data_IF_963136022269
#
_entry.id   IF_963136022269
#
_cell.length_a   1.000
_cell.length_b   1.000
_cell.length_c   1.000
_cell.angle_alpha   90.00
_cell.angle_beta   90.00
_cell.angle_gamma   90.00
#
_symmetry.space_group_name_H-M   'P 1'
#
loop_
_entity.id
_entity.type
_entity.pdbx_description
1 polymer ?
#
# COMPACT_ATOMS: atom_id res chain seq x y z
N UNK A 1 -8.13 -27.89 4.80
CA UNK A 1 -7.17 -28.33 4.83
C UNK A 1 -6.42 -28.32 6.29
N UNK A 2 -6.46 -26.59 6.82
CA UNK A 2 -6.38 -26.26 7.84
C UNK A 2 -6.46 -26.91 9.39
N UNK A 3 -7.87 -27.64 9.68
CA UNK A 3 -8.65 -28.17 10.68
C UNK A 3 -7.48 -29.68 11.32
N UNK A 4 -7.12 -30.01 10.59
CA UNK A 4 -6.66 -31.63 10.99
C UNK A 4 -5.16 -31.40 11.49
N UNK A 5 -4.44 -30.50 11.00
CA UNK A 5 -3.20 -30.04 11.55
C UNK A 5 -3.08 -29.35 12.66
N UNK A 6 -4.53 -28.18 12.58
CA UNK A 6 -4.24 -27.72 14.11
C UNK A 6 -5.36 -28.35 15.10
N UNK A 7 -5.59 -29.59 15.10
CA UNK A 7 -6.09 -30.60 16.34
C UNK A 7 -5.21 -31.19 16.42
N UNK A 8 -4.17 -31.26 15.88
CA UNK A 8 -2.81 -32.19 16.58
C UNK A 8 -2.02 -31.79 16.91
N UNK A 9 -1.60 -30.58 17.48
CA UNK A 9 -1.09 -29.55 18.03
C UNK A 9 -1.02 -29.43 19.95
N UNK A 10 -0.38 -29.17 20.33
CA UNK A 10 -0.62 -29.41 21.81
C UNK A 10 -1.42 -28.02 22.76
N UNK A 11 -1.83 -27.89 23.18
CA UNK A 11 -2.58 -26.64 23.81
C UNK A 11 -1.30 -25.34 23.88
N UNK A 12 -0.41 -25.22 24.13
CA UNK A 12 0.37 -24.41 24.15
C UNK A 12 0.94 -23.66 22.79
N UNK A 13 1.58 -25.10 22.02
CA UNK A 13 1.28 -24.55 20.73
C UNK A 13 0.65 -24.03 19.97
N UNK A 14 -0.55 -24.40 20.22
CA UNK A 14 -2.49 -23.16 19.89
C UNK A 14 -2.32 -22.28 20.37
N UNK A 15 -1.78 -22.06 21.61
CA UNK A 15 -2.31 -20.55 22.20
C UNK A 15 -0.92 -19.69 21.65
N UNK A 16 0.29 -19.89 21.55
CA UNK A 16 1.59 -19.42 20.95
C UNK A 16 1.18 -18.74 19.79
N UNK A 17 0.29 -20.08 18.44
CA UNK A 17 0.26 -19.84 17.27
C UNK A 17 -0.54 -18.29 17.36
N UNK A 18 -1.72 -18.52 18.13
CA UNK A 18 -3.34 -17.78 18.29
C UNK A 18 -2.50 -16.27 18.74
N UNK A 19 -1.60 -15.97 20.04
CA UNK A 19 -0.99 -14.80 19.96
C UNK A 19 -0.26 -14.21 19.00
N UNK A 20 0.59 -15.39 18.37
CA UNK A 20 1.67 -14.46 17.15
C UNK A 20 0.89 -13.95 16.12
N UNK A 21 -0.46 -14.39 15.68
CA UNK A 21 -1.63 -14.42 14.96
C UNK A 21 -2.31 -13.19 15.26
N UNK A 22 -2.73 -13.10 16.24
CA UNK A 22 -3.05 -11.72 17.10
C UNK A 22 -2.28 -10.44 17.08
N UNK A 23 -0.78 -10.89 16.90
CA UNK A 23 -0.12 -9.58 17.04
C UNK A 23 0.29 -9.34 16.03
N UNK A 24 0.52 -10.37 14.53
CA UNK A 24 0.35 -9.96 13.48
C UNK A 24 -0.87 -9.27 12.74
N UNK A 25 -1.99 -9.46 13.15
CA UNK A 25 -3.26 -8.44 12.68
C UNK A 25 -3.15 -7.28 12.88
N UNK A 26 -2.74 -6.96 14.62
CA UNK A 26 -2.36 -5.87 15.35
C UNK A 26 -1.45 -4.87 14.52
N UNK A 27 -0.14 -5.55 14.19
CA UNK A 27 0.90 -5.21 13.39
C UNK A 27 0.22 -4.52 12.07
N UNK A 28 -0.35 -5.48 11.35
CA UNK A 28 -0.76 -5.10 9.61
C UNK A 28 -1.91 -4.12 9.66
N UNK A 29 -3.08 -4.26 10.79
CA UNK A 29 -3.98 -3.15 10.70
C UNK A 29 -3.38 -1.42 11.02
N UNK A 30 -2.01 -1.57 11.67
CA UNK A 30 -1.54 -0.11 12.17
C UNK A 30 -1.00 -0.02 10.95
N UNK A 31 -0.50 -1.11 10.27
CA UNK A 31 0.68 0.10 8.91
C UNK A 31 -0.40 0.35 8.10
N UNK A 32 -1.66 -0.48 7.80
CA UNK A 32 -2.35 0.12 6.76
C UNK A 32 -3.23 1.77 7.21
N UNK A 33 -3.45 1.75 8.50
CA UNK A 33 -3.94 3.11 8.62
C UNK A 33 -2.90 4.21 8.50
N UNK A 34 -1.49 3.78 9.19
CA UNK A 34 -0.60 4.65 8.43
C UNK A 34 -0.08 4.81 7.12
N UNK A 35 -0.18 3.69 6.50
CA UNK A 35 0.01 4.15 5.16
C UNK A 35 -1.16 4.85 4.42
N UNK A 36 -2.66 4.87 4.78
CA UNK A 36 -3.91 5.70 4.64
C UNK A 36 -3.33 7.15 5.11
N UNK A 37 -3.29 7.39 5.99
CA UNK A 37 -3.05 8.99 6.41
C UNK A 37 -1.54 9.49 6.00
N UNK A 38 -0.49 8.52 5.35
CA UNK A 38 0.31 8.73 4.53
C UNK A 38 0.07 9.69 3.23
N UNK A 39 -1.07 9.10 2.91
CA UNK A 39 -1.77 9.50 1.03
C UNK A 39 -2.54 10.22 1.82
N UNK A 40 -3.57 10.63 2.49
CA UNK A 40 -4.09 11.90 2.72
C UNK A 40 -3.55 13.02 3.03
N UNK A 41 -2.31 12.69 3.76
CA UNK A 41 -0.62 14.05 3.44
C UNK A 41 -0.59 14.48 2.36
N UNK A 42 0.17 13.23 1.56
CA UNK A 42 0.57 13.75 -0.13
C UNK A 42 -0.65 14.03 -0.57
N UNK A 43 -1.64 13.72 -0.88
CA UNK A 43 -2.87 14.30 -1.37
C UNK A 43 -3.14 15.98 -0.91
N UNK A 44 -2.99 15.92 0.27
CA UNK A 44 -3.55 17.55 1.00
C UNK A 44 -1.77 18.51 0.51
N UNK A 45 -0.69 17.59 0.84
CA UNK A 45 0.73 18.45 0.06
C UNK A 45 0.66 18.76 -1.29
N UNK A 46 0.46 17.71 -2.10
CA UNK A 46 1.03 18.16 -4.01
C UNK A 46 -0.62 18.85 -3.95
N UNK A 47 -2.17 19.59 -3.68
CA UNK A 47 -2.81 20.11 -3.72
C UNK A 47 -2.32 21.61 -3.46
N UNK A 48 -1.84 21.93 -2.29
CA UNK A 48 -1.34 22.81 -1.55
C UNK A 48 -0.13 23.65 -1.81
N UNK A 49 0.96 22.54 -1.81
CA UNK A 49 2.34 23.16 -2.32
C UNK A 49 3.06 21.81 -2.86
N UNK A 50 2.70 22.31 -4.29
CA UNK A 50 3.13 20.66 -5.09
C UNK A 50 4.70 21.06 -5.37
N UNK A 51 5.71 22.36 -5.27
CA UNK A 51 6.32 22.88 -5.61
C UNK A 51 7.64 21.88 -5.44
N UNK A 52 7.88 21.31 -4.00
CA UNK A 52 8.71 20.55 -3.80
C UNK A 52 9.01 18.96 -4.57
N UNK A 53 7.82 18.83 -4.92
CA UNK A 53 7.83 17.14 -5.99
C UNK A 53 8.08 17.65 -7.61
N UNK A 54 8.17 18.83 -7.65
CA UNK A 54 8.97 19.20 -9.20
C UNK A 54 10.23 19.14 -9.20
N UNK A 55 10.92 19.17 -7.52
CA UNK A 55 12.56 18.86 -7.62
C UNK A 55 12.64 17.26 -7.75
N UNK A 56 13.86 17.29 -8.60
CA UNK A 56 14.10 15.38 -8.73
C UNK A 56 14.49 14.76 -8.00
N UNK A 57 14.99 14.77 -6.46
CA UNK A 57 15.20 14.10 -5.25
C UNK A 57 13.76 13.66 -5.05
N UNK A 58 12.62 14.71 -5.15
CA UNK A 58 11.17 14.17 -4.75
C UNK A 58 10.25 14.10 -5.47
N UNK A 59 10.59 14.29 -6.43
CA UNK A 59 9.56 14.06 -7.76
C UNK A 59 9.61 12.31 -8.15
N UNK A 60 10.86 12.00 -8.55
CA UNK A 60 11.56 10.70 -8.76
C UNK A 60 10.77 9.81 -7.65
N UNK A 61 11.33 9.71 -6.51
CA UNK A 61 10.77 8.80 -5.08
C UNK A 61 9.48 8.87 -4.98
N UNK A 62 8.77 9.87 -5.34
CA UNK A 62 7.13 10.21 -5.17
C UNK A 62 6.57 9.09 -6.67
N UNK A 63 7.68 9.47 -7.51
CA UNK A 63 6.80 8.52 -8.89
C UNK A 63 7.32 7.39 -8.80
N UNK A 64 8.27 6.88 -7.87
CA UNK A 64 8.24 5.24 -7.89
C UNK A 64 7.76 4.55 -6.63
N UNK A 65 7.53 5.45 -5.86
CA UNK A 65 6.23 5.12 -4.85
C UNK A 65 5.09 4.67 -5.37
N UNK A 66 4.62 5.88 -5.67
CA UNK A 66 3.50 5.68 -6.63
C UNK A 66 3.20 4.63 -7.29
N UNK A 67 4.14 4.34 -8.39
CA UNK A 67 3.54 3.39 -9.71
C UNK A 67 4.30 2.11 -8.60
N UNK A 68 5.17 1.92 -8.27
CA UNK A 68 4.97 0.72 -7.14
C UNK A 68 3.76 0.60 -6.49
N UNK A 69 2.88 1.04 -5.71
CA UNK A 69 1.52 1.12 -4.73
C UNK A 69 0.57 0.47 -6.09
N UNK A 70 0.50 1.64 -7.06
CA UNK A 70 -0.83 1.32 -8.46
C UNK A 70 -0.20 -0.60 -8.70
N UNK A 71 1.34 -0.85 -8.83
CA UNK A 71 1.01 -2.23 -9.59
C UNK A 71 1.03 -3.57 -8.50
N UNK A 72 1.42 -3.13 -7.19
CA UNK A 72 0.98 -3.72 -6.03
C UNK A 72 -0.81 -4.06 -6.11
N UNK A 73 -1.51 -2.97 -6.26
CA UNK A 73 -2.74 -2.78 -5.89
C UNK A 73 -3.75 -3.39 -7.29
N UNK A 74 -3.58 -3.16 -8.76
CA UNK A 74 -3.66 -3.51 -9.76
C UNK A 74 -3.40 -5.12 -9.97
N UNK A 75 -2.41 -5.37 -9.19
CA UNK A 75 -1.50 -7.16 -9.83
C UNK A 75 -2.37 -7.97 -8.97
N UNK A 76 -1.74 -9.28 -8.83
CA UNK A 76 -2.55 -10.71 -9.22
C UNK A 76 -2.60 -10.62 -7.31
N UNK A 77 -1.59 -10.58 -6.49
CA UNK A 77 -1.30 -10.12 -5.29
C UNK A 77 -2.81 -9.22 -4.26
N UNK A 78 -2.63 -8.36 -4.97
CA UNK A 78 -3.84 -7.25 -4.19
C UNK A 78 -5.20 -7.78 -4.72
N UNK A 79 -5.43 -8.50 -5.64
CA UNK A 79 -6.89 -8.82 -6.33
C UNK A 79 -6.63 -10.33 -5.98
N UNK A 80 -5.65 -11.28 -5.70
CA UNK A 80 -6.06 -12.73 -4.49
C UNK A 80 -5.74 -12.68 -3.16
N UNK A 81 -5.73 -11.40 -2.62
CA UNK A 81 -5.98 -10.57 -1.49
C UNK A 81 -7.53 -11.32 -0.67
N UNK A 82 -8.29 -12.04 -0.37
CA UNK A 82 -9.45 -12.57 0.33
C UNK A 82 -9.44 -12.95 1.35
N UNK A 83 -9.62 -11.27 2.13
CA UNK A 83 -9.99 -11.24 3.67
C UNK A 83 -11.33 -11.16 4.04
N UNK A 84 -11.24 -12.36 4.68
CA UNK A 84 -12.89 -12.01 5.21
C UNK A 84 -12.98 -10.87 6.46
N UNK A 85 -13.95 -10.33 6.23
CA UNK A 85 -14.20 -8.75 6.96
C UNK A 85 -12.97 -7.48 6.91
N UNK A 86 -12.58 -7.88 5.60
CA UNK A 86 -11.59 -6.99 5.83
C UNK A 86 -11.28 -5.37 6.02
N UNK A 87 -12.59 -4.78 5.86
CA UNK A 87 -12.75 -3.56 6.46
C UNK A 87 -12.65 -3.06 7.57
N UNK A 88 -13.67 -4.36 8.19
CA UNK A 88 -14.10 -4.07 9.65
C UNK A 88 -12.72 -4.55 10.53
N UNK A 89 -11.90 -5.57 9.96
CA UNK A 89 -10.63 -5.66 10.95
C UNK A 89 -9.53 -5.18 10.57
N UNK A 90 -8.94 -4.57 9.30
CA UNK A 90 -8.05 -4.31 9.05
C UNK A 90 -7.99 -2.64 8.74
N UNK A 91 -9.34 -2.00 8.54
CA UNK A 91 -9.07 -1.02 7.44
C UNK A 91 -9.19 -1.05 6.09
N UNK A 92 -8.97 -2.37 5.40
CA UNK A 92 -8.38 -2.30 4.26
C UNK A 92 -9.32 -1.74 3.57
N UNK A 93 -9.31 -0.92 2.58
CA UNK A 93 -10.02 -0.52 1.45
C UNK A 93 -9.22 -0.16 0.17
N UNK A 94 -8.54 -1.33 -0.87
CA UNK A 94 -8.16 -1.01 -2.20
C UNK A 94 -8.34 0.06 -3.09
N UNK A 95 -9.81 -0.04 -3.25
CA UNK A 95 -10.01 1.05 -3.98
C UNK A 95 -10.18 2.56 -3.35
N UNK A 96 -10.46 2.37 -2.54
CA UNK A 96 -10.01 3.75 -1.37
C UNK A 96 -8.44 4.52 -1.71
N UNK A 97 -7.62 3.51 -1.15
CA UNK A 97 -6.09 3.33 -1.35
C UNK A 97 -5.98 3.72 -2.52
N UNK A 98 -5.92 3.28 -4.02
CA UNK A 98 -6.15 3.63 -5.28
C UNK A 98 -6.46 5.23 -5.80
N UNK A 99 -7.75 5.43 -4.99
CA UNK A 99 -8.11 6.88 -5.60
C UNK A 99 -7.62 8.07 -4.65
N UNK A 100 -7.00 7.47 -4.02
CA UNK A 100 -6.11 8.81 -3.12
C UNK A 100 -4.90 8.76 -3.80
N UNK A 101 -4.30 7.53 -4.38
CA UNK A 101 -2.93 7.38 -5.36
C UNK A 101 -3.32 8.39 -6.96
N UNK A 102 -4.18 8.13 -7.20
CA UNK A 102 -4.83 8.46 -8.44
C UNK A 102 -5.28 10.19 -8.36
N UNK A 103 -5.65 10.43 -6.98
CA UNK A 103 -5.56 12.08 -6.64
C UNK A 103 -3.91 12.78 -6.61
N UNK A 104 -3.08 11.95 -5.76
CA UNK A 104 -1.82 12.40 -6.01
C UNK A 104 -1.32 12.59 -7.58
N UNK A 105 -1.21 11.89 -8.11
CA UNK A 105 -1.37 12.18 -9.88
C UNK A 105 -1.56 13.15 -10.59
N UNK A 106 -2.98 13.42 -10.17
CA UNK A 106 -3.68 14.18 -11.08
C UNK A 106 -3.34 15.88 -10.47
N UNK A 107 -2.67 16.16 -8.78
CA UNK A 107 -2.13 17.21 -8.57
C UNK A 107 -0.59 17.49 -8.77
N UNK A 108 -0.21 16.66 -9.25
CA UNK A 108 1.28 16.98 -9.91
C UNK A 108 1.24 17.01 -11.34
N UNK A 109 -0.43 16.90 -12.04
CA UNK A 109 -0.11 16.34 -13.86
C UNK A 109 0.12 17.24 -14.32
N UNK A 110 1.72 17.65 -14.27
CA UNK A 110 2.28 18.60 -15.42
C UNK A 110 3.85 17.83 -15.95
N UNK A 111 4.23 18.60 -17.24
CA UNK A 111 5.34 17.31 -18.19
C UNK A 111 5.99 17.16 -17.34
N UNK A 112 6.92 17.79 -16.53
CA UNK A 112 8.11 17.56 -15.40
C UNK A 112 7.82 16.29 -14.53
N UNK A 113 6.86 16.05 -14.11
CA UNK A 113 6.75 14.88 -12.89
C UNK A 113 5.89 13.69 -14.25
N UNK A 114 5.15 13.89 -15.45
CA UNK A 114 5.39 13.20 -16.26
C UNK A 114 6.46 12.68 -16.69
N UNK A 115 7.96 13.16 -16.63
CA UNK A 115 9.06 12.44 -16.98
C UNK A 115 9.69 11.79 -16.12
N UNK A 116 9.29 11.93 -14.86
CA UNK A 116 9.51 11.04 -13.49
C UNK A 116 8.80 9.82 -13.64
N UNK A 117 7.50 9.90 -13.62
CA UNK A 117 7.00 8.55 -14.11
C UNK A 117 7.53 7.76 -15.62
N UNK A 118 7.83 8.04 -16.18
CA UNK A 118 8.20 7.33 -17.55
C UNK A 118 10.05 6.96 -17.20
N UNK A 119 10.50 7.66 -16.41
CA UNK A 119 11.68 7.25 -16.43
C UNK A 119 11.42 5.55 -15.12
N UNK A 120 10.71 5.61 -14.39
CA UNK A 120 10.55 4.85 -13.19
C UNK A 120 10.05 3.54 -14.52
N UNK A 121 9.34 3.60 -15.19
CA UNK A 121 8.39 2.46 -15.58
C UNK A 121 9.89 1.97 -16.44
N UNK A 122 10.93 2.07 -16.93
CA UNK A 122 11.85 2.05 -18.00
C UNK A 122 12.79 1.13 -17.24
N UNK A 123 13.42 2.07 -15.75
CA UNK A 123 14.04 1.35 -14.64
C UNK A 123 13.33 -0.26 -14.42
N UNK A 124 12.03 -0.41 -14.40
CA UNK A 124 11.41 -1.59 -13.25
C UNK A 124 11.41 -2.61 -14.41
N UNK A 125 10.54 -2.19 -16.16
CA UNK A 125 11.50 -3.19 -17.23
C UNK A 125 12.42 -3.85 -17.23
N UNK A 126 13.52 -3.54 -17.00
CA UNK A 126 14.85 -3.98 -17.05
C UNK A 126 15.57 -4.60 -15.41
N UNK A 127 14.57 -4.95 -14.89
CA UNK A 127 14.47 -5.77 -13.63
C UNK A 127 13.97 -6.93 -13.63
#
# INVERSE_FOLDING_TARGET
MESSEWSTLSEEERLMKEEALSEAKRGVKSWLILGRDTLDLFTYLTAHAPQPFFEPLLGERLASMLDYNVSELCGPKCTELKVRDALRRFTWEPRALLQQIVHVYLNLACEKFAEYIANDEVSSCRS
#
